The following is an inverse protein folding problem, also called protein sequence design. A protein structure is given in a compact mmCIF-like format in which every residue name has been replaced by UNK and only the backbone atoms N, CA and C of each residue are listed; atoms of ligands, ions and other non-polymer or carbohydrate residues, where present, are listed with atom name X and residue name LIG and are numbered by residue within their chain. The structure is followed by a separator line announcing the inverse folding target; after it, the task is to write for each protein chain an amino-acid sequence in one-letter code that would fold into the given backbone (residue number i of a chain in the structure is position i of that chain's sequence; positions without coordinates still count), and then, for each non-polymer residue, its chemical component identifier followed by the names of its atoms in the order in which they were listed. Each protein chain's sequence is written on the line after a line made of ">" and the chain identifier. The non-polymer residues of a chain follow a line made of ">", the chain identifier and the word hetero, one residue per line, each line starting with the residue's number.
data_IF_585959463898
#
_entry.id   IF_585959463898
#
_cell.length_a   1.000
_cell.length_b   1.000
_cell.length_c   1.000
_cell.angle_alpha   90.00
_cell.angle_beta   90.00
_cell.angle_gamma   90.00
#
_symmetry.space_group_name_H-M   'P 1'
#
loop_
_entity.id
_entity.type
_entity.pdbx_description
1 polymer ?
#
# COMPACT_ATOMS: atom_id res chain seq x y z
N UNK A 1 -12.26 8.60 37.41
CA UNK A 1 -12.49 8.14 36.45
C UNK A 1 -11.71 8.21 35.05
N UNK A 2 -10.67 7.65 34.75
CA UNK A 2 -10.11 7.49 33.45
C UNK A 2 -11.02 6.90 32.35
N UNK A 3 -11.68 8.18 31.73
CA UNK A 3 -12.43 7.51 30.36
C UNK A 3 -12.43 6.34 29.77
N UNK A 4 -12.62 5.58 29.32
CA UNK A 4 -12.09 4.44 28.55
C UNK A 4 -11.81 5.46 26.61
N UNK A 5 -10.24 4.89 26.41
CA UNK A 5 -10.15 5.55 25.44
C UNK A 5 -10.95 4.87 24.44
N UNK A 6 -11.41 5.21 23.05
CA UNK A 6 -11.50 4.43 21.58
C UNK A 6 -10.53 3.86 21.01
N UNK A 7 -10.56 2.80 20.13
CA UNK A 7 -9.71 2.33 19.17
C UNK A 7 -9.74 2.96 17.89
N UNK A 8 -8.49 2.65 17.33
CA UNK A 8 -7.85 3.11 16.25
C UNK A 8 -7.95 1.72 15.46
N UNK A 9 -9.37 1.67 14.10
CA UNK A 9 -9.13 0.42 13.18
C UNK A 9 -8.35 0.90 11.98
N UNK A 10 -7.69 0.30 11.10
CA UNK A 10 -6.62 0.02 10.37
C UNK A 10 -7.66 -0.50 9.49
N UNK A 11 -8.50 -0.12 8.28
CA UNK A 11 -9.65 -0.38 7.64
C UNK A 11 -8.72 -0.90 6.19
N UNK A 12 -8.69 -1.73 5.72
CA UNK A 12 -7.99 -2.11 4.16
C UNK A 12 -9.31 -1.79 3.37
N UNK A 13 -8.88 -1.06 2.38
CA UNK A 13 -9.82 -0.87 1.02
C UNK A 13 -9.65 -1.82 -0.14
N UNK A 14 -10.26 -2.05 -0.65
CA UNK A 14 -9.76 -2.75 -2.69
C UNK A 14 -8.82 -1.93 -2.72
N UNK A 15 -8.13 -2.93 -3.56
CA UNK A 15 -6.38 -2.30 -4.76
C UNK A 15 -7.37 -1.69 -5.82
N UNK A 16 -8.08 -2.53 -6.60
CA UNK A 16 -9.05 -1.77 -7.65
C UNK A 16 -10.26 -1.83 -7.43
N UNK A 17 -10.48 -0.95 -7.80
CA UNK A 17 -11.69 -0.12 -7.95
C UNK A 17 -13.06 -0.95 -8.53
N UNK A 18 -12.42 -2.02 -9.67
CA UNK A 18 -13.20 -2.66 -10.87
C UNK A 18 -13.91 -4.24 -10.03
N UNK A 19 -13.66 -4.44 -9.28
CA UNK A 19 -14.94 -5.59 -8.16
C UNK A 19 -14.96 -5.08 -7.41
N UNK A 20 -16.30 -6.23 -6.88
CA UNK A 20 -16.80 -5.92 -5.43
C UNK A 20 -16.04 -5.86 -4.21
N UNK A 21 -16.44 -4.81 -3.19
CA UNK A 21 -15.59 -4.86 -2.15
C UNK A 21 -15.78 -6.18 -1.37
N UNK A 22 -16.70 -6.78 -1.35
CA UNK A 22 -16.55 -8.14 -0.54
C UNK A 22 -16.04 -9.56 -1.45
N UNK A 23 -15.68 -9.15 -2.34
CA UNK A 23 -14.85 -9.85 -3.18
C UNK A 23 -12.90 -10.08 -2.42
N UNK A 24 -13.15 -9.02 -2.44
CA UNK A 24 -11.27 -8.98 -1.55
C UNK A 24 -11.16 -8.94 -0.08
N UNK A 25 -12.52 -8.30 0.38
CA UNK A 25 -12.52 -8.49 1.85
C UNK A 25 -13.59 -8.86 2.31
N UNK A 26 -13.01 -9.57 3.88
CA UNK A 26 -13.81 -10.39 4.78
C UNK A 26 -14.85 -9.73 5.17
N UNK A 27 -16.24 -10.39 5.24
CA UNK A 27 -17.46 -9.01 5.44
C UNK A 27 -17.73 -9.11 6.92
N UNK A 28 -16.82 -9.77 8.06
CA UNK A 28 -16.26 -9.01 8.82
C UNK A 28 -16.30 -7.98 9.56
N UNK A 29 -14.96 -7.29 8.68
CA UNK A 29 -15.07 -5.69 8.36
C UNK A 29 -16.15 -5.04 8.65
N UNK A 30 -17.68 -5.06 7.66
CA UNK A 30 -18.41 -4.14 7.80
C UNK A 30 -19.36 -4.08 9.13
N UNK A 31 -19.12 -5.17 10.42
CA UNK A 31 -19.57 -4.65 11.42
C UNK A 31 -18.39 -3.46 12.07
N UNK A 32 -17.43 -3.38 12.07
CA UNK A 32 -16.46 -2.80 12.34
C UNK A 32 -16.83 -1.62 11.67
N UNK A 33 -16.77 -1.49 10.60
CA UNK A 33 -16.97 0.20 9.76
C UNK A 33 -18.51 0.32 9.69
N UNK A 34 -19.20 -0.07 10.43
CA UNK A 34 -21.29 0.26 10.64
C UNK A 34 -20.76 0.33 12.16
N UNK A 35 -20.16 0.43 13.39
CA UNK A 35 -19.57 0.67 14.10
C UNK A 35 -19.11 2.01 14.98
N UNK A 36 -18.64 2.79 13.27
CA UNK A 36 -18.00 3.65 13.46
C UNK A 36 -18.55 4.92 12.73
N UNK A 37 -18.21 6.20 12.77
CA UNK A 37 -19.16 7.54 12.73
C UNK A 37 -17.89 8.59 12.37
N UNK A 38 -16.44 8.11 12.51
CA UNK A 38 -15.03 9.00 12.77
C UNK A 38 -14.40 7.92 11.62
N UNK A 39 -13.43 8.87 10.93
CA UNK A 39 -12.69 8.51 9.89
C UNK A 39 -11.59 9.51 9.38
N UNK A 40 -10.17 8.65 9.25
CA UNK A 40 -9.32 9.37 9.02
C UNK A 40 -8.82 9.07 7.92
N UNK A 41 -8.41 9.87 6.37
CA UNK A 41 -8.47 9.29 5.57
C UNK A 41 -7.77 9.64 4.99
N UNK A 42 -6.79 9.34 3.87
CA UNK A 42 -5.92 9.64 2.53
C UNK A 42 -6.61 10.59 2.24
N UNK A 43 -7.60 10.38 1.48
CA UNK A 43 -8.59 11.57 0.18
C UNK A 43 -10.06 11.10 1.01
N UNK A 44 -10.77 11.81 1.29
CA UNK A 44 -12.17 11.87 1.36
C UNK A 44 -13.16 11.64 0.82
N UNK A 45 -12.59 11.97 -0.47
CA UNK A 45 -13.62 11.95 -1.52
C UNK A 45 -13.43 9.88 -2.26
N UNK A 46 -12.49 9.26 -2.24
CA UNK A 46 -12.09 7.52 -2.40
C UNK A 46 -12.77 6.93 -0.94
N UNK A 47 -12.65 8.14 0.23
CA UNK A 47 -13.20 7.09 1.40
C UNK A 47 -14.86 6.75 1.28
N UNK A 48 -15.23 7.82 1.00
CA UNK A 48 -16.43 8.09 1.19
C UNK A 48 -17.42 7.20 -0.18
N UNK A 49 -16.37 7.11 -1.39
CA UNK A 49 -17.10 5.80 -2.59
C UNK A 49 -16.94 5.10 -1.88
N UNK A 50 -15.84 4.36 -1.18
CA UNK A 50 -15.53 2.97 -0.51
C UNK A 50 -16.61 2.73 0.43
N UNK A 51 -16.85 3.78 1.08
CA UNK A 51 -17.86 3.37 2.18
C UNK A 51 -19.29 3.49 1.95
N UNK A 52 -19.12 3.86 0.63
CA UNK A 52 -20.57 3.41 -0.06
C UNK A 52 -20.99 2.41 -0.82
N UNK A 53 -19.91 1.91 -1.47
CA UNK A 53 -19.62 0.59 -2.14
C UNK A 53 -19.91 -0.55 -0.98
N UNK A 54 -19.40 -0.40 0.06
CA UNK A 54 -18.95 -1.37 0.92
C UNK A 54 -20.36 -1.54 1.86
N UNK A 55 -21.49 -0.36 1.58
CA UNK A 55 -22.92 -0.79 1.41
C UNK A 55 -23.28 -0.63 3.16
N UNK A 56 -22.41 0.49 3.79
CA UNK A 56 -22.57 0.99 4.77
C UNK A 56 -23.97 1.66 5.07
N UNK A 57 -24.39 1.17 6.72
CA UNK A 57 -25.98 1.14 7.07
C UNK A 57 -26.20 2.61 7.55
N UNK A 58 -24.90 3.56 7.92
CA UNK A 58 -25.02 4.87 8.14
C UNK A 58 -24.97 5.64 7.17
N UNK A 59 -25.54 6.91 6.72
CA UNK A 59 -25.52 8.15 5.56
C UNK A 59 -24.02 8.02 6.04
N UNK A 60 -23.55 8.82 4.53
CA UNK A 60 -22.13 9.26 4.55
C UNK A 60 -22.53 10.55 4.99
N UNK A 61 -23.44 11.42 5.31
CA UNK A 61 -23.40 13.02 5.26
C UNK A 61 -23.21 12.94 6.92
N UNK A 62 -23.84 11.74 7.73
CA UNK A 62 -23.43 12.03 9.24
C UNK A 62 -22.06 11.27 9.50
N UNK A 63 -21.50 10.75 8.70
CA UNK A 63 -20.15 10.60 9.19
C UNK A 63 -19.06 11.70 9.18
N UNK A 64 -18.03 11.61 9.95
CA UNK A 64 -17.35 12.57 10.20
C UNK A 64 -15.93 12.26 9.79
N UNK A 65 -15.25 13.01 8.77
CA UNK A 65 -13.94 12.49 7.97
C UNK A 65 -12.97 14.01 8.10
N UNK A 66 -11.45 13.35 8.09
CA UNK A 66 -10.43 14.09 8.27
C UNK A 66 -9.31 13.83 7.73
N UNK A 67 -8.52 14.64 6.98
CA UNK A 67 -7.69 14.07 5.71
C UNK A 67 -6.50 14.20 6.62
N UNK A 68 -6.22 13.29 6.38
CA UNK A 68 -4.05 12.79 7.04
C UNK A 68 -3.81 12.30 5.25
N UNK A 69 -2.67 13.29 5.15
CA UNK A 69 -2.20 13.46 3.89
C UNK A 69 -0.66 14.02 3.91
N UNK A 70 -0.01 14.08 3.12
CA UNK A 70 1.45 14.86 2.92
C UNK A 70 1.28 16.31 3.15
N UNK A 71 0.16 16.82 3.12
CA UNK A 71 -0.23 18.59 3.12
C UNK A 71 -0.41 18.59 4.79
N UNK A 72 -1.14 17.76 5.41
CA UNK A 72 -1.66 17.57 6.82
C UNK A 72 -1.17 16.47 7.96
N UNK A 73 -0.20 16.07 7.37
CA UNK A 73 0.61 15.34 8.20
C UNK A 73 1.77 15.62 9.41
N UNK A 74 1.59 17.20 9.91
CA UNK A 74 2.34 17.41 10.80
C UNK A 74 2.01 17.27 12.14
N UNK A 75 2.72 17.34 13.37
CA UNK A 75 2.34 16.29 13.82
C UNK A 75 1.23 17.07 15.29
N UNK A 76 0.90 18.34 15.09
CA UNK A 76 -0.05 18.89 15.13
C UNK A 76 -1.51 18.60 14.86
N UNK A 77 -1.09 18.47 13.95
CA UNK A 77 -2.55 17.83 13.09
C UNK A 77 -3.18 16.42 13.61
N UNK A 78 -1.79 15.67 13.16
CA UNK A 78 -2.23 14.30 13.79
C UNK A 78 -2.44 14.31 15.30
N UNK A 79 -2.18 14.81 16.37
CA UNK A 79 -2.53 15.24 17.52
C UNK A 79 -3.94 15.84 18.00
N UNK A 80 -4.41 16.72 16.58
CA UNK A 80 -6.01 17.44 16.97
C UNK A 80 -6.65 15.83 16.18
N UNK A 81 -6.53 15.25 15.50
CA UNK A 81 -7.23 13.88 14.71
C UNK A 81 -7.09 12.49 16.03
N UNK A 82 -6.47 12.69 16.69
CA UNK A 82 -6.25 11.69 17.75
C UNK A 82 -7.62 12.10 19.29
N UNK A 83 -7.22 13.73 19.24
CA UNK A 83 -8.59 13.80 20.30
C UNK A 83 -9.58 13.04 20.48
N UNK A 84 -10.46 13.34 19.34
CA UNK A 84 -11.54 12.49 19.76
C UNK A 84 -11.37 10.92 20.17
N UNK A 85 -10.72 10.21 19.55
CA UNK A 85 -10.24 8.87 20.25
C UNK A 85 -9.92 9.34 21.74
N UNK A 86 -8.98 9.82 22.27
CA UNK A 86 -8.70 10.19 23.82
C UNK A 86 -9.67 10.21 24.11
N UNK A 87 -10.97 10.80 23.70
CA UNK A 87 -12.25 11.24 24.40
C UNK A 87 -12.96 9.94 24.48
N UNK A 88 -12.72 8.79 24.24
CA UNK A 88 -13.61 7.59 24.08
C UNK A 88 -14.13 7.11 22.65
N UNK A 89 -14.09 7.92 21.72
CA UNK A 89 -14.59 7.72 20.02
C UNK A 89 -13.59 7.11 19.40
N UNK A 90 -14.26 6.07 18.65
CA UNK A 90 -13.56 4.85 17.64
C UNK A 90 -13.01 5.98 16.58
N UNK A 91 -12.28 5.45 15.68
CA UNK A 91 -11.82 5.73 14.42
C UNK A 91 -11.61 4.30 13.46
N UNK A 92 -11.88 4.94 12.19
CA UNK A 92 -11.54 3.89 11.11
C UNK A 92 -10.31 4.88 10.34
N UNK A 93 -9.36 4.15 9.75
CA UNK A 93 -8.18 4.71 9.22
C UNK A 93 -8.17 4.35 7.99
N UNK A 94 -8.18 4.74 7.33
CA UNK A 94 -8.42 4.52 5.25
C UNK A 94 -7.13 5.22 4.46
N UNK A 95 -6.71 4.29 3.09
CA UNK A 95 -5.64 4.41 2.50
C UNK A 95 -6.89 5.02 1.28
N UNK A 96 -6.28 4.98 0.43
CA UNK A 96 -6.87 5.36 -1.38
C UNK A 96 -6.67 3.38 -1.42
N UNK A 97 -5.75 3.14 -1.16
CA UNK A 97 -5.56 1.44 -1.99
C UNK A 97 -4.96 0.40 -1.22
N UNK A 98 -5.55 -0.65 -0.44
CA UNK A 98 -5.04 -1.99 0.29
C UNK A 98 -5.01 -1.57 1.38
N UNK A 99 -3.87 -1.63 2.14
CA UNK A 99 -3.70 -1.71 3.66
C UNK A 99 -3.44 -0.48 4.28
N UNK A 100 -4.04 0.38 4.94
CA UNK A 100 -3.58 1.53 5.59
C UNK A 100 -2.34 1.68 6.82
N UNK A 101 -1.43 2.63 6.86
CA UNK A 101 -0.03 2.21 7.15
C UNK A 101 1.33 1.68 6.39
N UNK A 102 0.59 1.23 5.48
CA UNK A 102 1.97 0.65 4.65
C UNK A 102 2.26 1.61 3.27
N UNK A 103 3.13 2.23 3.08
CA UNK A 103 3.84 3.42 2.54
C UNK A 103 2.18 4.65 2.19
N UNK A 104 1.81 4.77 3.02
CA UNK A 104 0.94 5.85 3.44
C UNK A 104 0.82 6.71 4.52
N UNK A 105 0.09 7.86 5.05
CA UNK A 105 0.85 8.63 6.10
C UNK A 105 -0.16 8.00 7.53
N UNK A 106 -1.35 6.91 6.98
CA UNK A 106 -1.65 6.05 8.00
C UNK A 106 -0.60 5.78 9.26
N UNK A 107 0.78 5.87 9.26
CA UNK A 107 1.50 5.00 10.32
C UNK A 107 1.76 6.09 11.27
N UNK A 108 1.89 7.37 11.04
CA UNK A 108 2.19 8.33 11.80
C UNK A 108 1.00 8.64 13.20
N UNK A 109 -0.58 7.98 12.69
CA UNK A 109 -1.76 7.96 13.44
C UNK A 109 -1.67 7.09 14.06
N UNK A 110 -1.15 6.02 13.92
CA UNK A 110 -0.53 4.75 14.28
C UNK A 110 0.48 4.50 15.35
N UNK A 111 1.30 5.62 14.95
CA UNK A 111 2.59 5.77 16.30
C UNK A 111 2.27 6.84 17.33
N UNK A 112 1.57 7.69 16.60
CA UNK A 112 1.17 8.61 17.69
C UNK A 112 0.22 8.27 18.82
N UNK A 113 -0.96 7.01 18.18
CA UNK A 113 -1.73 6.10 19.33
C UNK A 113 -1.27 5.08 20.26
N UNK A 114 -0.04 4.66 19.68
CA UNK A 114 0.63 3.82 20.06
C UNK A 114 1.28 4.61 21.88
N UNK A 115 2.09 5.72 21.42
CA UNK A 115 2.61 6.84 22.29
C UNK A 115 1.85 7.02 23.69
N UNK A 116 0.04 7.19 23.14
CA UNK A 116 -0.46 7.60 23.97
C UNK A 116 -1.61 5.93 24.59
N UNK A 117 -0.99 5.08 24.69
CA UNK A 117 -1.22 3.71 25.34
C UNK A 117 -3.33 3.90 24.23
N UNK A 118 -3.57 4.18 23.18
CA UNK A 118 -4.66 3.83 22.04
C UNK A 118 -4.12 2.57 21.87
N UNK A 119 -5.45 2.05 21.79
CA UNK A 119 -5.56 0.40 20.91
C UNK A 119 -5.45 0.81 19.71
N UNK A 120 -4.87 0.05 19.06
CA UNK A 120 -4.62 -0.34 17.81
C UNK A 120 -4.78 -1.64 17.18
N UNK A 121 -5.64 -1.82 16.06
CA UNK A 121 -6.52 -2.98 15.47
C UNK A 121 -6.41 -2.89 13.86
N UNK A 122 -5.32 -3.97 13.28
CA UNK A 122 -5.32 -4.03 11.74
C UNK A 122 -6.22 -4.68 11.81
N UNK A 123 -7.53 -4.60 10.59
CA UNK A 123 -8.28 -5.46 9.89
C UNK A 123 -7.82 -5.95 8.99
N UNK A 124 -8.16 -7.34 8.31
CA UNK A 124 -7.92 -8.18 7.48
C UNK A 124 -7.99 -6.96 6.09
N UNK A 125 -7.36 -7.36 4.78
CA UNK A 125 -7.47 -6.90 3.78
C UNK A 125 -6.15 -6.88 2.26
N UNK A 126 -6.47 -6.85 1.48
CA UNK A 126 -5.32 -6.69 0.43
C UNK A 126 -3.95 -6.10 0.58
N UNK A 127 -2.95 -6.59 0.48
CA UNK A 127 -1.60 -5.81 0.31
C UNK A 127 -1.24 -6.13 -1.78
N UNK A 128 -0.98 -4.91 -1.90
CA UNK A 128 -0.29 -5.42 -3.46
C UNK A 128 1.02 -6.16 -3.09
N UNK A 129 1.82 -5.24 -2.03
CA UNK A 129 2.97 -5.57 -1.52
C UNK A 129 3.04 -7.23 -1.96
N UNK A 130 2.14 -7.92 -0.76
CA UNK A 130 2.26 -8.67 0.12
C UNK A 130 1.40 -9.84 -1.12
N UNK A 131 1.02 -9.32 -2.04
CA UNK A 131 0.12 -10.22 -3.42
C UNK A 131 1.30 -10.83 -3.97
N UNK A 132 2.10 -9.14 -4.33
CA UNK A 132 2.94 -9.65 -5.55
C UNK A 132 4.21 -10.75 -5.17
N UNK A 133 4.56 -10.29 -4.04
CA UNK A 133 5.56 -11.55 -3.46
C UNK A 133 4.87 -12.98 -3.38
N UNK A 134 3.93 -13.44 -3.13
CA UNK A 134 3.16 -14.47 -3.21
C UNK A 134 3.09 -15.01 -4.68
N UNK A 135 3.01 -14.21 -5.62
CA UNK A 135 2.60 -14.44 -7.19
C UNK A 135 3.93 -14.59 -7.52
N UNK A 136 5.24 -14.59 -7.61
CA UNK A 136 6.48 -13.74 -8.03
C UNK A 136 7.40 -15.17 -7.78
N UNK A 137 7.13 -16.28 -7.28
CA UNK A 137 8.01 -17.27 -7.01
C UNK A 137 9.60 -16.79 -6.50
N UNK A 138 9.23 -15.20 -5.62
CA UNK A 138 10.92 -15.49 -5.46
C UNK A 138 11.03 -15.25 -3.86
N UNK A 139 12.12 -15.31 -3.40
CA UNK A 139 12.32 -15.53 -1.87
C UNK A 139 11.23 -14.78 -0.80
N UNK A 140 9.74 -15.19 -0.68
CA UNK A 140 9.29 -14.81 0.45
C UNK A 140 8.99 -14.60 1.95
N UNK A 141 10.16 -15.44 2.53
CA UNK A 141 11.06 -15.57 3.56
C UNK A 141 12.09 -14.32 3.83
N UNK A 142 12.79 -13.61 2.97
CA UNK A 142 13.16 -12.28 3.58
C UNK A 142 13.76 -11.64 1.94
N UNK A 143 12.48 -10.41 2.10
CA UNK A 143 11.97 -9.41 1.21
C UNK A 143 12.13 -8.18 1.95
N UNK A 144 12.68 -7.27 1.00
CA UNK A 144 12.24 -5.99 1.03
C UNK A 144 11.44 -5.07 0.29
N UNK A 145 10.28 -4.22 0.74
CA UNK A 145 9.75 -3.19 0.54
C UNK A 145 10.53 -1.85 0.24
N UNK A 146 10.99 -1.13 -0.55
CA UNK A 146 11.77 -0.04 -0.65
C UNK A 146 11.40 1.03 -1.47
N UNK A 147 9.92 1.38 -1.56
CA UNK A 147 9.38 2.38 -2.33
C UNK A 147 9.66 2.45 -2.95
N UNK A 148 9.80 4.13 -3.35
CA UNK A 148 10.19 4.85 -4.85
C UNK A 148 11.61 4.62 -5.04
N UNK A 149 12.36 4.16 -5.92
CA UNK A 149 13.26 4.58 -6.30
C UNK A 149 14.05 5.92 -6.59
N UNK A 150 14.94 6.39 -6.64
CA UNK A 150 15.65 7.99 -7.00
C UNK A 150 15.42 8.08 -8.37
N UNK A 151 14.86 9.48 -8.80
CA UNK A 151 14.47 9.76 -10.06
C UNK A 151 15.82 10.33 -10.57
N UNK A 152 16.65 10.99 -10.39
CA UNK A 152 18.09 10.84 -11.26
C UNK A 152 18.60 10.13 -11.29
N UNK A 153 19.00 9.61 -13.10
CA UNK A 153 19.96 8.51 -13.49
C UNK A 153 21.03 7.96 -12.71
N UNK A 154 21.92 8.38 -11.89
CA UNK A 154 23.07 8.43 -11.43
C UNK A 154 22.76 7.76 -10.08
N UNK A 155 21.69 8.58 -9.45
CA UNK A 155 21.41 8.25 -8.07
C UNK A 155 20.33 6.43 -8.03
N UNK A 156 19.32 6.49 -8.70
CA UNK A 156 18.92 5.41 -9.51
C UNK A 156 19.82 4.12 -9.92
N UNK A 157 20.94 4.50 -10.32
CA UNK A 157 21.57 3.54 -11.24
C UNK A 157 22.85 2.92 -9.76
N UNK A 158 22.71 3.72 -9.12
CA UNK A 158 23.66 3.63 -7.59
C UNK A 158 22.85 2.50 -7.04
N UNK A 159 21.54 3.06 -6.45
CA UNK A 159 20.36 2.27 -5.93
C UNK A 159 20.43 1.04 -6.29
N UNK A 160 19.96 1.05 -7.66
CA UNK A 160 19.88 -0.20 -8.23
C UNK A 160 21.12 -1.47 -7.96
N UNK A 161 22.38 -1.14 -8.18
CA UNK A 161 23.66 -2.07 -8.25
C UNK A 161 23.60 -2.27 -6.68
N UNK A 162 23.03 -1.40 -5.13
CA UNK A 162 23.01 -1.73 -3.90
C UNK A 162 21.99 -2.92 -4.23
N UNK A 163 20.35 -2.85 -4.46
CA UNK A 163 19.85 -3.73 -4.33
C UNK A 163 19.96 -5.29 -4.76
N UNK A 164 20.85 -4.99 -6.15
CA UNK A 164 21.17 -6.57 -6.73
C UNK A 164 21.96 -6.97 -6.18
N UNK A 165 23.06 -6.67 -5.36
CA UNK A 165 23.87 -6.58 -4.57
C UNK A 165 23.40 -7.30 -3.15
N UNK A 166 22.33 -6.87 -2.40
CA UNK A 166 21.42 -7.62 -1.33
C UNK A 166 20.59 -8.65 -2.16
N UNK A 167 20.27 -8.53 -2.83
CA UNK A 167 19.59 -10.49 -3.50
C UNK A 167 20.29 -11.15 -3.82
N UNK A 168 21.71 -10.76 -4.04
CA UNK A 168 23.12 -11.82 -4.30
C UNK A 168 23.45 -12.41 -3.07
N UNK A 169 24.00 -11.32 -2.23
CA UNK A 169 24.92 -11.75 -0.99
C UNK A 169 23.71 -12.24 0.16
N UNK A 170 22.31 -11.88 0.29
CA UNK A 170 21.61 -11.66 1.55
C UNK A 170 20.25 -12.53 1.14
N UNK A 171 20.38 -12.63 -0.18
CA UNK A 171 19.28 -13.70 -0.77
C UNK A 171 17.57 -12.85 -0.91
N UNK A 172 17.59 -11.57 -0.14
CA UNK A 172 16.37 -10.68 0.25
C UNK A 172 15.69 -10.85 -1.48
N UNK A 173 14.69 -10.60 -1.39
CA UNK A 173 14.06 -10.09 -2.79
C UNK A 173 13.89 -8.61 -2.61
N UNK A 174 13.76 -7.90 -3.26
CA UNK A 174 13.83 -6.14 -3.65
C UNK A 174 12.24 -5.59 -4.29
N UNK A 175 11.51 -5.14 -3.35
CA UNK A 175 10.44 -5.00 -3.85
C UNK A 175 10.37 -3.32 -4.32
N UNK A 176 10.10 -2.75 -4.97
CA UNK A 176 10.05 -1.33 -5.26
C UNK A 176 8.57 -0.81 -6.19
N UNK A 177 8.16 0.36 -6.06
CA UNK A 177 7.67 1.10 -6.84
C UNK A 177 7.95 2.52 -7.56
N UNK A 178 7.38 2.45 -8.46
CA UNK A 178 6.92 3.97 -9.81
C UNK A 178 6.16 4.65 -9.74
N UNK A 179 5.72 5.90 -9.97
CA UNK A 179 4.80 6.94 -10.71
C UNK A 179 4.54 5.63 -11.53
N UNK A 180 2.95 5.60 -12.10
CA UNK A 180 2.64 4.77 -13.50
C UNK A 180 3.07 5.15 -14.35
N UNK A 181 3.05 6.98 -14.37
CA UNK A 181 3.45 7.32 -16.18
C UNK A 181 4.92 6.86 -16.19
N UNK A 182 5.43 6.71 -15.32
CA UNK A 182 7.32 6.57 -15.31
C UNK A 182 7.86 4.84 -15.63
N UNK A 183 6.76 4.05 -15.34
CA UNK A 183 7.12 2.48 -15.18
C UNK A 183 7.55 2.08 -16.19
N UNK A 184 7.43 2.48 -17.51
CA UNK A 184 7.92 1.82 -18.96
C UNK A 184 9.47 2.70 -18.92
N UNK A 185 9.62 3.66 -18.68
CA UNK A 185 11.02 4.16 -18.05
C UNK A 185 12.09 3.66 -17.42
N UNK A 186 11.40 3.09 -15.88
CA UNK A 186 11.94 2.32 -15.26
C UNK A 186 12.44 0.85 -15.49
N UNK A 187 11.36 0.09 -16.45
CA UNK A 187 11.40 -0.95 -16.67
C UNK A 187 12.74 -1.03 -17.99
N UNK A 188 12.47 0.00 -18.58
CA UNK A 188 13.74 0.25 -19.90
C UNK A 188 15.07 0.00 -19.22
N UNK A 189 15.03 0.83 -17.69
CA UNK A 189 16.79 0.88 -16.97
C UNK A 189 16.50 -0.46 -16.15
N UNK A 190 15.61 -0.81 -15.60
CA UNK A 190 15.95 -1.91 -15.37
C UNK A 190 16.53 -3.41 -15.99
N UNK A 191 15.61 -3.81 -17.82
CA UNK A 191 16.70 -4.58 -17.95
C UNK A 191 17.73 -4.05 -18.81
N UNK A 192 18.06 -3.26 -18.90
CA UNK A 192 19.12 -2.54 -19.49
C UNK A 192 20.90 -2.34 -18.56
N UNK A 193 20.28 -2.36 -16.90
CA UNK A 193 21.25 -2.49 -16.15
C UNK A 193 21.39 -3.48 -15.39
N UNK A 194 20.80 -4.16 -14.86
CA UNK A 194 20.85 -5.48 -14.05
C UNK A 194 21.29 -6.34 -14.63
N UNK A 195 22.20 -7.50 -14.49
CA UNK A 195 22.37 -8.69 -14.39
C UNK A 195 21.22 -9.37 -15.19
N UNK A 196 22.04 -10.17 -16.38
CA UNK A 196 20.87 -11.12 -17.39
C UNK A 196 20.33 -12.42 -16.65
N UNK A 197 21.09 -12.65 -14.99
CA UNK A 197 20.55 -13.94 -14.40
C UNK A 197 19.36 -13.25 -13.44
N UNK A 198 19.88 -12.09 -12.73
CA UNK A 198 18.37 -11.56 -12.36
C UNK A 198 17.35 -12.00 -13.01
N UNK A 199 16.25 -11.98 -11.27
CA UNK A 199 14.81 -12.56 -12.15
C UNK A 199 14.17 -11.08 -11.60
N UNK A 200 13.28 -10.77 -12.53
CA UNK A 200 12.61 -9.24 -12.33
C UNK A 200 11.05 -10.02 -12.24
N UNK A 201 10.14 -10.21 -11.55
CA UNK A 201 8.87 -9.62 -11.24
C UNK A 201 8.55 -8.55 -11.87
N UNK A 202 7.24 -8.34 -12.75
CA UNK A 202 6.75 -7.37 -13.14
C UNK A 202 4.78 -7.85 -12.57
N UNK A 203 4.18 -6.94 -12.00
CA UNK A 203 2.99 -7.10 -10.87
C UNK A 203 2.20 -5.88 -11.23
N UNK A 204 0.88 -5.82 -11.71
CA UNK A 204 0.61 -4.63 -12.77
C UNK A 204 -1.10 -4.62 -12.56
N UNK A 205 -1.93 -4.10 -11.71
CA UNK A 205 -3.11 -4.25 -11.26
C UNK A 205 -3.48 -5.22 -10.85
N UNK A 206 -2.60 -5.22 -9.88
CA UNK A 206 -3.02 -6.34 -8.92
C UNK A 206 -4.40 -6.42 -8.61
N UNK A 207 -5.58 -7.87 -8.57
CA UNK A 207 -6.18 -7.93 -8.21
C UNK A 207 -7.79 -7.50 -9.13
N UNK A 208 -7.42 -6.60 -10.24
CA UNK A 208 -8.12 -6.28 -11.24
C UNK A 208 -8.36 -7.40 -12.52
N UNK A 209 -9.49 -7.28 -13.23
CA UNK A 209 -9.55 -7.58 -14.35
C UNK A 209 -8.15 -8.00 -15.13
N UNK A 210 -7.47 -6.73 -15.70
CA UNK A 210 -6.77 -7.15 -15.90
C UNK A 210 -5.09 -7.11 -15.46
N UNK A 211 -5.11 -8.14 -14.61
CA UNK A 211 -4.12 -7.92 -13.52
C UNK A 211 -2.33 -8.56 -14.42
N UNK A 212 -1.63 -8.40 -14.45
CA UNK A 212 -0.70 -8.90 -15.12
C UNK A 212 0.79 -9.44 -14.20
N UNK A 213 0.73 -10.65 -13.79
CA UNK A 213 2.18 -11.02 -13.16
C UNK A 213 3.32 -12.03 -13.59
N UNK A 214 4.20 -11.68 -14.01
CA UNK A 214 5.14 -12.38 -14.58
C UNK A 214 6.75 -12.26 -14.14
N UNK A 215 7.51 -13.58 -14.18
CA UNK A 215 8.62 -13.31 -13.15
C UNK A 215 9.66 -14.06 -14.57
N UNK A 216 10.28 -13.24 -14.81
CA UNK A 216 11.33 -14.21 -15.72
C UNK A 216 12.71 -12.87 -15.61
N UNK A 217 13.77 -14.16 -15.80
CA UNK A 217 15.12 -13.72 -15.99
C UNK A 217 15.52 -12.54 -16.82
N UNK A 218 16.17 -11.16 -16.18
CA UNK A 218 16.49 -10.11 -16.98
C UNK A 218 16.89 -10.18 -18.66
N UNK A 219 17.69 -11.49 -18.87
CA UNK A 219 17.75 -11.99 -20.30
C UNK A 219 16.35 -12.28 -20.90
N UNK A 220 15.37 -12.89 -20.50
CA UNK A 220 14.16 -13.38 -21.31
C UNK A 220 13.26 -11.77 -21.22
N UNK A 221 13.42 -11.04 -20.46
CA UNK A 221 12.66 -9.59 -20.52
C UNK A 221 13.14 -8.80 -21.84
N UNK A 222 14.22 -8.77 -21.92
CA UNK A 222 15.29 -8.31 -22.61
C UNK A 222 14.54 -8.25 -24.10
N UNK A 223 14.07 -9.93 -24.41
CA UNK A 223 13.81 -10.55 -25.86
C UNK A 223 12.26 -9.93 -25.71
N UNK A 224 11.79 -10.12 -24.87
CA UNK A 224 10.12 -9.98 -24.99
C UNK A 224 9.50 -8.37 -25.06
N UNK A 225 10.34 -8.01 -24.71
CA UNK A 225 9.96 -5.81 -25.10
C UNK A 225 9.53 -5.56 -23.53
N UNK A 226 8.87 -4.40 -23.58
CA UNK A 226 8.25 -3.56 -23.00
C UNK A 226 6.70 -4.39 -22.33
N UNK A 227 6.56 -4.50 -21.31
CA UNK A 227 5.37 -5.39 -20.93
C UNK A 227 3.87 -4.10 -20.83
N UNK A 228 2.51 -4.15 -21.13
CA UNK A 228 1.97 -3.14 -20.98
C UNK A 228 1.75 -2.56 -19.54
N UNK A 229 2.38 -1.84 -18.95
CA UNK A 229 2.56 -0.71 -17.99
C UNK A 229 2.13 0.23 -17.81
N UNK A 230 2.17 0.83 -18.87
CA UNK A 230 2.09 2.51 -19.01
C UNK A 230 0.73 2.96 -18.73
N UNK A 231 1.11 3.79 -17.26
CA UNK A 231 0.01 4.55 -16.70
C UNK A 231 -0.94 3.80 -15.68
N UNK A 232 -0.40 2.16 -15.40
CA UNK A 232 -1.25 1.28 -14.78
C UNK A 232 -0.29 1.03 -13.31
N UNK A 233 -0.95 0.92 -12.33
CA UNK A 233 -0.06 0.41 -11.27
C UNK A 233 0.81 -0.64 -11.14
N UNK A 234 1.70 -0.63 -10.74
CA UNK A 234 3.04 -1.64 -10.90
C UNK A 234 4.20 -1.85 -10.37
N UNK A 235 3.94 -2.87 -9.04
CA UNK A 235 5.42 -3.17 -8.33
C UNK A 235 6.38 -4.52 -9.11
N UNK A 236 7.42 -3.63 -9.11
CA UNK A 236 8.58 -4.36 -9.58
C UNK A 236 9.60 -5.32 -8.35
N UNK A 237 9.46 -6.68 -8.19
CA UNK A 237 10.50 -7.24 -7.39
C UNK A 237 12.25 -7.87 -8.25
N UNK A 238 12.71 -7.16 -7.54
CA UNK A 238 13.79 -8.52 -8.20
C UNK A 238 14.54 -9.60 -6.93
N UNK A 239 14.93 -10.82 -7.62
CA UNK A 239 15.22 -11.80 -7.04
C UNK A 239 16.28 -12.64 -7.58
N UNK A 240 16.39 -14.18 -7.17
CA UNK A 240 17.14 -15.04 -7.90
C UNK A 240 16.66 -16.08 -7.70
#
# INVERSE_FOLDING_TARGET
>A
MTKDKGTIYMLPCPISEQRDVWDVLPKSNLEVINSLDYFIVENIRSARRFLSRAGIERKIDQLEFVELNEHTSKVEDVERMLRPILEGRSAGVISEAGVPGVADPGADIAALAHRHGVRVVPLVGPSSILMSVMASGLNGQSFAFVGYLPIKDGERARRLRELERRVREERQSQLFIEAPYRNVKLYETLVSMLSPTLRLTVATDITSPEEFILTLPIAEWRKRGVPEIAKRPTIFLLGI
#
